data_IF_352942579293
#
_entry.id   IF_352942579293
#
_cell.length_a   1.000
_cell.length_b   1.000
_cell.length_c   1.000
_cell.angle_alpha   90.00
_cell.angle_beta   90.00
_cell.angle_gamma   90.00
#
_symmetry.space_group_name_H-M   'P 1'
#
loop_
_entity.id
_entity.type
_entity.pdbx_description
1 polymer ?
#
# COMPACT_ATOMS: atom_id res chain seq x y z
N UNK A 1 29.44 12.74 -19.73
CA UNK A 1 29.80 12.38 -20.80
C UNK A 1 31.04 12.95 -21.83
N UNK A 2 31.78 11.70 -21.82
CA UNK A 2 32.87 12.01 -22.38
C UNK A 2 33.24 12.66 -24.06
N UNK A 3 31.67 12.76 -24.75
CA UNK A 3 31.12 13.20 -25.77
C UNK A 3 30.99 12.20 -26.82
N UNK A 4 31.56 11.05 -26.58
CA UNK A 4 31.55 9.86 -27.25
C UNK A 4 29.91 9.03 -27.42
N UNK A 5 29.14 9.71 -26.90
CA UNK A 5 27.40 9.84 -27.29
C UNK A 5 26.85 8.09 -26.47
N UNK A 6 27.85 7.38 -25.49
CA UNK A 6 27.02 6.84 -24.74
C UNK A 6 27.20 6.59 -23.37
N UNK A 7 26.77 6.15 -22.32
CA UNK A 7 27.11 6.40 -21.07
C UNK A 7 27.70 4.74 -20.26
N UNK A 8 29.42 4.94 -19.88
CA UNK A 8 29.45 4.04 -19.16
C UNK A 8 28.79 3.58 -18.07
N UNK A 9 28.97 2.57 -17.45
CA UNK A 9 28.77 2.47 -16.04
C UNK A 9 29.26 3.43 -14.91
N UNK A 10 30.15 4.11 -15.04
CA UNK A 10 30.77 5.26 -13.81
C UNK A 10 29.93 6.37 -14.59
N UNK A 11 29.66 6.83 -15.47
CA UNK A 11 28.91 8.05 -15.96
C UNK A 11 27.20 8.04 -15.73
N UNK A 12 27.37 6.68 -16.07
CA UNK A 12 25.32 6.21 -15.17
C UNK A 12 25.21 6.26 -13.93
N UNK A 13 26.46 6.04 -12.89
CA UNK A 13 26.26 5.81 -11.68
C UNK A 13 26.80 7.44 -11.34
N UNK A 14 27.39 8.37 -11.97
CA UNK A 14 27.84 9.41 -11.32
C UNK A 14 25.63 10.17 -11.64
N UNK A 15 25.47 9.89 -12.73
CA UNK A 15 24.01 10.00 -13.56
C UNK A 15 22.88 10.25 -11.83
N UNK A 16 22.98 8.78 -11.50
CA UNK A 16 22.40 8.51 -10.43
C UNK A 16 22.28 8.88 -9.09
N UNK A 17 23.39 9.51 -9.00
CA UNK A 17 24.06 10.15 -7.49
C UNK A 17 23.77 11.34 -7.43
N UNK A 18 23.96 11.90 -9.02
CA UNK A 18 23.45 13.16 -8.88
C UNK A 18 21.60 13.56 -8.77
N UNK A 19 20.70 12.47 -9.48
CA UNK A 19 19.77 11.98 -9.46
C UNK A 19 19.23 12.24 -7.53
N UNK A 20 19.61 11.34 -6.89
CA UNK A 20 18.85 10.98 -6.06
C UNK A 20 19.38 12.02 -4.68
N UNK A 21 18.41 13.06 -4.42
CA UNK A 21 18.65 14.03 -3.88
C UNK A 21 17.16 14.21 -2.97
N UNK A 22 17.17 14.77 -1.36
CA UNK A 22 16.41 14.56 -0.54
C UNK A 22 15.71 16.46 -0.78
N UNK A 23 14.67 16.59 -0.16
CA UNK A 23 13.87 18.32 -1.07
C UNK A 23 14.98 19.16 -0.34
N UNK A 24 16.36 19.15 0.37
CA UNK A 24 16.68 20.24 0.56
C UNK A 24 17.89 20.05 -0.41
N UNK A 25 17.86 18.90 -1.19
CA UNK A 25 19.09 19.06 -2.40
C UNK A 25 20.28 18.13 -1.76
N UNK A 26 20.03 17.57 -0.79
CA UNK A 26 21.40 16.74 -0.31
C UNK A 26 21.45 15.42 -1.04
N UNK A 27 22.57 14.93 -1.39
CA UNK A 27 22.53 13.28 -1.95
C UNK A 27 21.82 12.56 -0.88
N UNK A 28 21.71 11.20 -1.31
CA UNK A 28 21.08 10.25 -0.45
C UNK A 28 22.88 9.60 -0.95
N UNK A 29 22.95 8.68 0.58
CA UNK A 29 23.60 7.40 0.26
C UNK A 29 23.20 6.45 -0.66
N UNK A 30 24.01 6.09 -2.07
CA UNK A 30 23.37 5.20 -2.76
C UNK A 30 24.87 3.46 -2.77
N UNK A 31 24.16 2.44 -2.64
CA UNK A 31 24.92 1.64 -2.61
C UNK A 31 25.59 1.12 -4.48
N UNK A 32 27.02 0.14 -4.17
CA UNK A 32 27.15 0.32 -5.58
C UNK A 32 26.74 -0.98 -6.53
N UNK A 33 25.88 -1.95 -5.41
CA UNK A 33 25.46 -3.15 -6.32
C UNK A 33 24.36 -2.40 -6.76
N UNK A 34 23.49 -1.39 -6.12
CA UNK A 34 21.62 -1.11 -6.34
C UNK A 34 22.34 -0.27 -7.82
N UNK A 35 23.05 0.32 -8.01
CA UNK A 35 23.83 1.02 -8.62
C UNK A 35 24.03 0.04 -10.67
N UNK A 36 24.78 -0.83 -10.02
CA UNK A 36 25.41 -1.72 -10.54
C UNK A 36 23.80 -2.50 -11.57
N UNK A 37 22.90 -3.06 -10.94
CA UNK A 37 21.88 -3.49 -10.97
C UNK A 37 21.00 -2.80 -11.62
N UNK A 38 20.87 -1.17 -11.24
CA UNK A 38 19.75 -0.85 -12.12
C UNK A 38 20.50 -0.31 -13.41
N UNK A 39 22.12 -0.10 -13.53
CA UNK A 39 22.53 -0.06 -15.25
C UNK A 39 22.00 -1.45 -15.56
N UNK A 40 22.75 -2.44 -15.37
CA UNK A 40 22.31 -3.65 -16.56
C UNK A 40 20.84 -4.06 -16.60
N UNK A 41 19.79 -3.26 -15.89
CA UNK A 41 18.20 -3.21 -16.07
C UNK A 41 18.11 -2.49 -17.58
N UNK A 42 18.71 -1.42 -18.14
CA UNK A 42 18.97 -0.30 -19.02
C UNK A 42 19.82 -0.67 -20.17
N UNK A 43 21.25 -1.47 -19.58
CA UNK A 43 22.29 -2.15 -21.29
C UNK A 43 21.68 -3.14 -21.03
N UNK A 44 20.67 -3.25 -21.89
CA UNK A 44 19.62 -4.37 -22.80
C UNK A 44 20.51 -5.13 -23.77
N UNK A 45 21.47 -4.60 -24.62
CA UNK A 45 22.27 -5.31 -25.25
C UNK A 45 23.39 -6.08 -24.46
N UNK A 46 23.99 -5.54 -23.47
CA UNK A 46 24.99 -6.30 -22.46
C UNK A 46 26.24 -5.91 -23.16
N UNK A 47 26.33 -4.64 -23.94
CA UNK A 47 28.05 -4.04 -24.21
C UNK A 47 28.44 -3.30 -22.92
N UNK A 48 27.88 -3.45 -21.94
CA UNK A 48 28.61 -2.46 -21.04
C UNK A 48 28.63 -1.61 -20.97
N UNK A 49 27.71 -0.48 -22.32
CA UNK A 49 27.52 0.91 -22.23
C UNK A 49 25.97 1.02 -22.11
N UNK A 50 25.52 2.40 -22.44
CA UNK A 50 24.09 2.55 -22.31
C UNK A 50 24.29 3.45 -23.64
N UNK A 51 23.50 2.68 -24.92
CA UNK A 51 23.45 3.87 -26.16
C UNK A 51 22.26 4.79 -26.04
N UNK A 52 22.21 5.49 -27.14
CA UNK A 52 21.17 6.18 -27.27
C UNK A 52 19.52 5.68 -27.27
N UNK A 53 19.69 4.49 -27.54
CA UNK A 53 18.28 4.24 -27.62
C UNK A 53 17.86 3.90 -26.02
N UNK A 54 18.54 2.85 -25.50
CA UNK A 54 18.90 2.70 -24.23
C UNK A 54 18.52 4.03 -23.10
N UNK A 55 18.82 4.93 -23.34
CA UNK A 55 18.99 6.09 -22.21
C UNK A 55 17.67 6.68 -22.74
N UNK A 56 16.90 6.33 -24.15
CA UNK A 56 15.35 7.00 -24.31
C UNK A 56 14.83 5.92 -23.56
N UNK A 57 15.01 4.76 -23.44
CA UNK A 57 14.14 4.45 -22.65
C UNK A 57 14.13 4.01 -21.26
N UNK A 58 15.74 4.25 -20.89
CA UNK A 58 15.90 4.65 -19.26
C UNK A 58 15.12 6.20 -18.95
N UNK A 59 15.67 6.92 -19.99
CA UNK A 59 14.55 7.96 -19.50
C UNK A 59 13.12 8.51 -19.51
N UNK A 60 12.69 7.58 -20.68
CA UNK A 60 10.77 8.01 -20.47
C UNK A 60 10.28 6.97 -19.72
N UNK A 61 10.94 5.71 -19.14
CA UNK A 61 10.20 4.96 -18.32
C UNK A 61 10.71 4.83 -16.57
N UNK A 62 12.54 5.72 -16.78
CA UNK A 62 12.35 5.15 -15.61
C UNK A 62 12.50 6.98 -15.07
N UNK A 63 13.57 7.84 -15.19
CA UNK A 63 14.13 9.21 -15.04
C UNK A 63 12.90 9.72 -15.19
N UNK A 64 12.18 10.09 -15.97
CA UNK A 64 10.76 10.89 -15.91
C UNK A 64 10.03 10.83 -14.68
N UNK A 65 9.61 9.30 -14.54
CA UNK A 65 8.82 9.22 -13.31
C UNK A 65 9.10 9.57 -12.02
N UNK A 66 10.56 9.00 -11.53
CA UNK A 66 11.35 9.45 -10.46
C UNK A 66 11.33 11.04 -10.55
N UNK A 67 11.48 11.51 -11.33
CA UNK A 67 11.40 13.20 -10.90
C UNK A 67 9.88 14.07 -11.27
N UNK A 68 9.10 13.28 -11.85
CA UNK A 68 7.93 13.63 -12.07
C UNK A 68 6.63 12.77 -11.63
N UNK A 69 6.65 12.57 -10.38
CA UNK A 69 5.61 11.16 -10.01
C UNK A 69 4.50 11.69 -10.44
N UNK A 70 3.08 10.69 -10.80
CA UNK A 70 1.87 10.85 -10.97
C UNK A 70 1.16 10.24 -9.71
N UNK A 71 0.86 11.18 -8.44
CA UNK A 71 0.33 10.71 -7.00
C UNK A 71 -0.58 10.49 -6.47
N UNK A 72 -1.05 9.44 -5.83
CA UNK A 72 -2.25 9.05 -5.03
C UNK A 72 -2.45 9.08 -3.69
N UNK A 73 -2.77 9.72 -2.86
CA UNK A 73 -3.35 9.68 -1.21
C UNK A 73 -4.69 8.48 -1.37
N UNK A 74 -4.08 7.19 -1.14
CA UNK A 74 -5.15 6.24 -0.43
C UNK A 74 -5.17 6.36 1.26
N UNK A 75 -6.42 7.08 2.03
CA UNK A 75 -6.83 6.83 3.14
C UNK A 75 -7.73 5.23 3.53
N UNK A 76 -7.03 4.96 4.28
CA UNK A 76 -7.43 3.46 5.02
C UNK A 76 -8.58 3.30 5.54
N UNK A 77 -9.65 3.00 5.53
CA UNK A 77 -10.88 2.64 6.74
C UNK A 77 -10.80 3.92 7.69
N UNK A 78 -11.16 5.12 7.70
CA UNK A 78 -11.08 6.03 8.51
C UNK A 78 -12.30 6.18 8.86
N UNK A 79 -13.25 5.25 9.65
CA UNK A 79 -14.54 4.92 9.66
C UNK A 79 -15.15 4.78 11.20
N UNK A 80 -16.26 5.49 11.78
CA UNK A 80 -16.98 5.22 12.76
C UNK A 80 -16.70 4.36 13.52
N UNK A 81 -16.58 3.02 13.43
CA UNK A 81 -16.78 1.55 14.00
C UNK A 81 -14.89 1.75 14.71
N UNK A 82 -14.67 1.81 13.41
CA UNK A 82 -12.42 1.89 13.63
C UNK A 82 -12.04 2.62 14.79
N UNK A 83 -12.93 4.08 14.69
CA UNK A 83 -12.36 4.85 15.96
C UNK A 83 -13.13 5.03 17.07
N UNK A 84 -14.63 5.09 17.34
CA UNK A 84 -15.33 5.33 18.50
C UNK A 84 -16.15 3.73 18.58
N UNK A 85 -16.36 3.10 17.68
CA UNK A 85 -17.68 2.16 17.23
C UNK A 85 -17.00 1.27 17.55
N UNK A 86 -17.97 -0.06 17.24
CA UNK A 86 -17.75 -1.52 17.97
C UNK A 86 -16.25 -2.04 17.69
N UNK A 87 -15.87 -1.58 16.71
CA UNK A 87 -14.20 -1.96 16.73
C UNK A 87 -13.17 -1.16 17.08
N UNK A 88 -13.63 -0.35 17.59
CA UNK A 88 -12.30 0.83 17.70
C UNK A 88 -11.13 0.15 18.37
N UNK A 89 -9.95 1.01 17.61
CA UNK A 89 -8.65 0.28 17.91
C UNK A 89 -7.89 0.90 19.40
N UNK A 90 -9.04 1.80 20.39
CA UNK A 90 -8.56 1.98 21.59
C UNK A 90 -8.62 0.74 22.25
N UNK A 91 -9.36 0.04 21.90
CA UNK A 91 -9.71 -1.11 22.44
C UNK A 91 -9.02 -2.90 22.04
N UNK A 92 -7.82 -2.31 21.36
CA UNK A 92 -7.18 -2.87 20.51
C UNK A 92 -5.79 -3.45 21.71
N UNK A 93 -4.87 -4.46 21.45
CA UNK A 93 -3.58 -4.57 22.89
C UNK A 93 -2.91 -3.21 22.45
N UNK A 94 -2.47 -2.56 21.57
CA UNK A 94 -1.80 -1.29 21.70
C UNK A 94 -2.24 -0.22 22.63
N UNK A 95 -3.21 0.05 22.63
CA UNK A 95 -4.21 0.73 23.14
C UNK A 95 -4.20 2.18 22.63
N UNK A 96 -4.25 2.45 21.13
CA UNK A 96 -3.66 3.58 19.95
C UNK A 96 -5.24 4.70 19.85
N UNK A 97 -5.48 5.46 19.95
CA UNK A 97 -6.47 6.47 19.40
C UNK A 97 -6.71 6.81 17.74
N UNK A 98 -7.71 5.93 17.42
CA UNK A 98 -8.03 5.82 15.82
C UNK A 98 -8.45 7.19 15.62
N UNK A 99 -8.68 8.67 16.19
CA UNK A 99 -9.19 9.62 15.89
C UNK A 99 -7.68 10.95 15.85
N UNK A 100 -6.20 10.27 16.28
CA UNK A 100 -5.23 10.56 16.27
C UNK A 100 -4.42 10.29 14.33
N UNK A 101 -5.18 9.82 13.35
CA UNK A 101 -5.15 9.56 11.93
C UNK A 101 -5.47 10.94 11.32
N UNK A 102 -6.73 11.33 11.95
CA UNK A 102 -7.34 12.79 11.23
C UNK A 102 -6.90 13.70 11.05
N UNK A 103 -6.22 14.16 11.88
CA UNK A 103 -5.21 15.91 11.58
C UNK A 103 -4.07 15.52 10.73
N UNK A 104 -3.10 14.47 11.12
CA UNK A 104 -2.29 14.85 9.85
C UNK A 104 -2.95 14.03 8.39
N UNK A 105 -3.56 13.19 8.39
CA UNK A 105 -4.56 13.05 6.70
C UNK A 105 -4.84 14.17 6.65
N UNK A 106 -5.39 15.13 7.33
CA UNK A 106 -6.54 16.35 6.69
C UNK A 106 -5.18 17.25 6.34
N UNK A 107 -3.96 17.58 6.91
CA UNK A 107 -3.22 17.91 6.60
C UNK A 107 -2.55 17.48 5.35
N UNK A 108 -2.09 16.39 5.15
CA UNK A 108 -1.71 16.30 3.76
C UNK A 108 -2.85 16.58 2.57
N UNK A 109 -3.78 16.51 2.71
CA UNK A 109 -4.87 17.03 1.64
C UNK A 109 -5.07 18.50 1.00
N UNK A 110 -4.61 19.78 2.78
CA UNK A 110 -4.31 21.15 2.33
C UNK A 110 -3.33 21.40 1.61
N UNK A 111 -1.66 20.72 2.14
CA UNK A 111 -0.46 21.16 2.13
C UNK A 111 -0.17 20.49 0.59
N UNK A 112 -0.85 19.50 0.11
CA UNK A 112 -0.39 18.60 -1.01
C UNK A 112 -1.35 18.47 -2.09
N UNK A 113 -1.47 18.39 -2.93
CA UNK A 113 -1.75 18.99 -4.49
C UNK A 113 -1.65 17.07 -5.25
N UNK A 114 -2.23 16.12 -4.29
CA UNK A 114 -2.16 14.73 -4.89
C UNK A 114 -3.16 14.59 -6.64
N UNK A 115 -2.48 13.63 -7.60
CA UNK A 115 -3.52 13.83 -8.43
C UNK A 115 -4.57 12.92 -8.68
N UNK A 116 -4.59 11.82 -7.50
CA UNK A 116 -5.36 11.33 -6.89
C UNK A 116 -6.03 10.89 -5.69
N UNK A 117 -6.98 11.35 -5.06
CA UNK A 117 -7.56 11.04 -3.08
C UNK A 117 -8.61 9.91 -3.31
N UNK A 118 -8.08 8.80 -2.52
CA UNK A 118 -8.93 7.55 -2.34
C UNK A 118 -9.28 7.37 -1.19
N UNK A 119 -10.26 6.92 -0.77
CA UNK A 119 -10.71 6.63 0.17
C UNK A 119 -11.20 5.36 0.72
N UNK A 120 -10.45 3.99 1.12
CA UNK A 120 -11.33 2.58 1.22
C UNK A 120 -12.17 2.86 2.49
N UNK A 121 -13.00 2.01 2.37
CA UNK A 121 -14.39 1.49 3.29
C UNK A 121 -14.88 0.57 3.29
N UNK A 122 -14.27 -0.45 4.52
CA UNK A 122 -15.19 -1.61 4.73
C UNK A 122 -16.59 -1.50 4.76
N UNK A 123 -17.24 -2.18 4.44
CA UNK A 123 -18.33 -2.29 4.00
C UNK A 123 -19.28 -4.04 3.54
N UNK A 124 -19.18 -4.14 5.42
CA UNK A 124 -19.98 -5.68 5.06
C UNK A 124 -21.03 -6.36 5.43
N UNK A 125 -21.32 -6.88 4.33
CA UNK A 125 -22.96 -7.74 4.41
C UNK A 125 -23.00 -7.86 6.27
N UNK A 126 -24.27 -8.45 6.75
CA UNK A 126 -24.69 -8.79 7.70
C UNK A 126 -24.54 -9.86 8.03
N UNK A 127 -24.15 -11.04 7.28
CA UNK A 127 -23.62 -12.25 7.78
C UNK A 127 -22.40 -12.50 7.03
N UNK A 128 -21.58 -11.13 7.29
CA UNK A 128 -20.12 -11.21 6.40
C UNK A 128 -19.40 -12.59 7.25
N UNK A 129 -18.72 -13.60 6.62
CA UNK A 129 -17.45 -14.64 7.55
C UNK A 129 -16.88 -14.04 7.83
N UNK A 130 -15.97 -12.94 8.59
CA UNK A 130 -14.92 -12.05 9.54
C UNK A 130 -15.39 -12.14 10.77
N UNK A 131 -16.91 -12.23 11.17
CA UNK A 131 -17.66 -11.76 12.05
C UNK A 131 -18.05 -12.85 13.09
N UNK A 132 -17.52 -12.84 14.23
CA UNK A 132 -17.75 -13.82 15.41
C UNK A 132 -19.00 -14.30 15.55
N UNK A 133 -19.83 -13.45 15.72
CA UNK A 133 -21.56 -13.43 15.90
C UNK A 133 -21.85 -14.35 14.68
N UNK A 134 -21.31 -14.50 13.44
CA UNK A 134 -21.80 -15.33 12.30
C UNK A 134 -21.10 -16.14 12.21
N UNK A 135 -20.09 -16.92 13.01
CA UNK A 135 -19.42 -17.64 12.73
C UNK A 135 -19.84 -19.06 12.62
N UNK A 136 -21.14 -19.44 12.81
CA UNK A 136 -21.53 -20.15 12.92
C UNK A 136 -22.44 -20.87 11.86
N UNK A 137 -22.64 -19.38 10.68
CA UNK A 137 -23.20 -19.58 9.53
C UNK A 137 -22.22 -20.15 8.77
N UNK A 138 -21.47 -21.05 8.45
CA UNK A 138 -20.34 -21.11 7.66
C UNK A 138 -19.77 -22.71 8.03
N UNK A 139 -19.37 -23.86 7.89
CA UNK A 139 -19.20 -25.34 8.23
C UNK A 139 -17.54 -24.71 8.28
N UNK A 140 -17.19 -25.76 9.55
CA UNK A 140 -15.74 -25.59 9.48
C UNK A 140 -14.70 -26.34 8.96
N UNK A 141 -13.88 -26.14 8.49
CA UNK A 141 -13.28 -27.26 7.76
C UNK A 141 -12.87 -28.02 8.62
N UNK A 142 -12.11 -29.60 8.27
CA UNK A 142 -11.65 -30.24 8.95
C UNK A 142 -10.26 -30.36 9.69
N UNK A 143 -9.71 -29.32 9.05
CA UNK A 143 -8.24 -28.78 9.75
C UNK A 143 -8.53 -27.86 10.80
N UNK A 144 -9.36 -27.05 10.79
CA UNK A 144 -9.63 -26.28 12.06
C UNK A 144 -9.53 -26.62 13.66
N UNK A 145 -8.41 -26.21 14.08
CA UNK A 145 -8.24 -26.94 15.27
C UNK A 145 -9.21 -25.71 16.57
N UNK A 146 -10.10 -25.36 16.41
CA UNK A 146 -11.00 -24.89 16.96
C UNK A 146 -12.19 -25.43 16.79
N UNK A 147 -13.49 -25.83 17.99
CA UNK A 147 -14.74 -25.38 17.76
C UNK A 147 -15.55 -24.75 18.11
N UNK A 148 -16.88 -24.72 16.97
CA UNK A 148 -17.46 -23.52 17.32
C UNK A 148 -17.81 -22.66 18.83
N UNK A 149 -17.84 -23.40 20.05
CA UNK A 149 -17.63 -22.94 21.08
C UNK A 149 -16.96 -22.48 21.65
N UNK A 150 -15.64 -22.69 21.52
CA UNK A 150 -14.21 -22.41 21.86
C UNK A 150 -13.51 -21.25 21.17
N UNK A 151 -14.39 -20.75 20.33
CA UNK A 151 -13.55 -19.55 19.45
C UNK A 151 -14.01 -18.15 19.88
N UNK A 152 -13.16 -17.23 20.14
CA UNK A 152 -13.03 -15.78 20.49
C UNK A 152 -12.74 -14.71 19.53
N UNK A 153 -13.07 -13.38 19.72
CA UNK A 153 -12.65 -12.78 19.09
C UNK A 153 -10.97 -12.10 18.44
N UNK A 154 -10.43 -12.32 17.43
CA UNK A 154 -9.40 -12.36 16.92
C UNK A 154 -8.76 -13.32 16.85
N UNK A 155 -9.37 -15.02 17.04
CA UNK A 155 -8.97 -16.09 16.60
C UNK A 155 -8.73 -16.17 15.22
N UNK A 156 -7.82 -16.75 14.62
CA UNK A 156 -7.87 -17.28 13.26
C UNK A 156 -8.79 -18.46 13.21
N UNK A 157 -9.72 -19.32 12.65
CA UNK A 157 -10.52 -20.52 11.83
C UNK A 157 -10.46 -21.17 11.00
N UNK A 158 -10.87 -21.68 10.80
CA UNK A 158 -10.38 -22.48 8.79
C UNK A 158 -12.06 -22.73 8.63
N UNK A 159 -12.51 -22.10 7.85
CA UNK A 159 -13.73 -22.82 7.01
C UNK A 159 -13.85 -23.74 5.91
N UNK A 160 -15.02 -24.17 5.35
CA UNK A 160 -14.95 -24.81 4.52
C UNK A 160 -16.18 -23.98 3.25
N UNK A 161 -16.13 -22.88 3.32
CA UNK A 161 -17.28 -22.28 2.99
C UNK A 161 -18.18 -22.45 1.59
N UNK A 162 -17.16 -23.26 1.03
CA UNK A 162 -18.49 -23.91 -0.34
C UNK A 162 -18.82 -24.86 -0.31
N UNK A 163 -18.69 -25.73 0.75
CA UNK A 163 -18.63 -27.47 1.02
C UNK A 163 -17.74 -28.66 -0.28
N UNK A 164 -16.64 -28.02 -0.31
CA UNK A 164 -15.93 -28.22 -1.63
C UNK A 164 -14.66 -28.82 -0.84
N UNK A 165 -14.62 -28.77 0.33
CA UNK A 165 -12.79 -29.25 1.29
C UNK A 165 -12.27 -28.11 1.04
N UNK A 166 -12.54 -26.94 0.65
CA UNK A 166 -10.97 -25.94 0.22
C UNK A 166 -11.30 -25.39 1.85
N UNK A 167 -9.98 -25.46 2.26
CA UNK A 167 -9.84 -24.43 3.56
C UNK A 167 -9.09 -23.15 3.28
N UNK A 168 -10.17 -22.36 3.89
CA UNK A 168 -10.25 -20.95 3.99
C UNK A 168 -9.83 -20.32 5.43
N UNK A 169 -8.60 -19.52 5.81
CA UNK A 169 -8.27 -19.24 7.21
C UNK A 169 -9.12 -17.51 6.78
N UNK A 170 -9.49 -17.70 8.28
CA UNK A 170 -10.28 -16.63 8.25
C UNK A 170 -9.59 -16.04 10.04
N UNK A 171 -9.74 -14.54 10.04
CA UNK A 171 -9.60 -14.21 11.37
C UNK A 171 -10.91 -13.43 11.92
N UNK A 172 -11.33 -13.95 12.94
CA UNK A 172 -12.53 -13.29 13.57
C UNK A 172 -12.77 -11.77 13.98
N UNK A 173 -13.59 -11.03 14.22
CA UNK A 173 -13.94 -9.74 14.51
C UNK A 173 -14.89 -9.75 14.90
N UNK A 174 -14.76 -8.44 15.63
CA UNK A 174 -16.70 -8.47 16.49
C UNK A 174 -17.04 -7.40 14.95
N UNK A 175 -18.68 -7.73 15.25
CA UNK A 175 -19.59 -6.96 14.18
C UNK A 175 -18.78 -5.64 14.16
N UNK A 176 -18.58 -5.01 12.71
CA UNK A 176 -18.42 -3.75 12.52
C UNK A 176 -18.24 -3.20 11.05
N UNK A 177 -18.77 -1.83 10.67
CA UNK A 177 -18.70 -1.76 9.16
C UNK A 177 -19.63 -2.20 8.40
N UNK A 178 -21.05 -2.47 9.13
CA UNK A 178 -22.16 -3.43 8.73
C UNK A 178 -22.42 -2.11 7.44
N UNK A 179 -22.79 -2.71 6.35
CA UNK A 179 -23.25 -1.80 4.91
C UNK A 179 -24.49 -0.74 5.60
N UNK A 180 -24.53 0.23 5.41
CA UNK A 180 -25.53 1.42 5.76
C UNK A 180 -25.54 1.74 7.00
N UNK A 181 -24.65 1.06 7.98
CA UNK A 181 -24.75 1.74 9.41
C UNK A 181 -23.87 2.81 9.90
N UNK A 182 -23.93 3.12 10.54
CA UNK A 182 -22.95 4.59 11.02
C UNK A 182 -21.88 4.21 11.67
N UNK A 183 -21.46 2.71 11.99
CA UNK A 183 -20.44 2.67 11.90
C UNK A 183 -19.39 2.41 10.89
N UNK A 184 -19.92 1.75 9.92
CA UNK A 184 -19.69 2.18 8.45
C UNK A 184 -19.45 3.47 7.41
N UNK A 185 -19.68 4.57 8.13
CA UNK A 185 -19.58 5.85 7.33
C UNK A 185 -18.19 6.50 7.57
N UNK A 186 -17.71 7.20 7.14
CA UNK A 186 -16.05 7.43 7.36
C UNK A 186 -16.27 8.73 8.54
N UNK A 187 -15.07 8.70 9.16
CA UNK A 187 -15.51 9.54 10.59
C UNK A 187 -15.81 11.09 10.34
N UNK A 188 -16.50 12.17 10.58
CA UNK A 188 -17.21 12.97 10.21
C UNK A 188 -16.18 14.76 10.10
N UNK A 189 -15.08 14.36 10.97
CA UNK A 189 -13.95 15.63 11.06
C UNK A 189 -12.55 15.31 9.60
N UNK A 190 -12.94 14.07 8.98
CA UNK A 190 -12.05 13.65 7.86
C UNK A 190 -12.30 14.71 6.93
N UNK A 191 -11.80 15.27 6.23
CA UNK A 191 -11.82 15.99 4.84
C UNK A 191 -12.11 15.26 3.86
N UNK A 192 -13.18 15.29 3.55
CA UNK A 192 -13.52 14.34 1.66
C UNK A 192 -13.07 15.43 0.76
N UNK A 193 -12.16 14.71 -0.19
CA UNK A 193 -11.68 15.74 -1.78
C UNK A 193 -12.51 15.54 -2.56
N UNK A 194 -12.72 17.04 -3.03
CA UNK A 194 -13.80 17.08 -4.02
C UNK A 194 -14.03 16.05 -4.88
N UNK A 195 -13.35 15.11 -5.50
CA UNK A 195 -12.80 14.63 -6.80
C UNK A 195 -12.47 13.36 -6.07
N UNK A 196 -12.62 12.65 -4.69
CA UNK A 196 -12.23 11.87 -4.32
C UNK A 196 -12.76 10.32 -4.84
N UNK A 197 -11.99 9.37 -5.32
CA UNK A 197 -12.71 8.03 -5.24
C UNK A 197 -12.99 7.09 -4.07
N UNK A 198 -14.35 6.66 -4.08
CA UNK A 198 -14.38 5.55 -2.84
C UNK A 198 -14.75 4.17 -3.60
N UNK A 199 -13.76 3.37 -2.94
CA UNK A 199 -13.13 2.10 -2.60
C UNK A 199 -14.12 1.05 -1.59
N UNK A 200 -15.21 0.40 -2.15
CA UNK A 200 -15.27 -0.08 -0.77
C UNK A 200 -15.10 -1.95 -1.21
N UNK A 201 -14.72 -1.72 0.45
CA UNK A 201 -13.88 -3.58 0.21
C UNK A 201 -14.86 -4.66 1.67
N UNK A 202 -14.59 -5.81 1.65
CA UNK A 202 -14.91 -6.93 2.47
C UNK A 202 -16.84 -6.64 1.94
N UNK A 203 -17.45 -6.43 0.75
CA UNK A 203 -18.25 -6.97 0.04
C UNK A 203 -19.57 -8.24 0.24
N UNK A 204 -18.36 -9.16 -1.00
CA UNK A 204 -19.01 -10.45 -0.70
C UNK A 204 -18.90 -11.11 0.95
N UNK A 205 -20.22 -11.68 1.06
CA UNK A 205 -20.08 -12.00 2.45
C UNK A 205 -19.36 -13.39 2.69
N UNK A 206 -18.59 -13.62 1.91
CA UNK A 206 -17.85 -15.17 2.28
C UNK A 206 -16.85 -15.25 2.06
N UNK A 207 -15.58 -13.89 1.74
CA UNK A 207 -14.74 -13.57 1.72
C UNK A 207 -14.22 -12.00 1.91
N UNK A 208 -13.55 -11.85 3.27
CA UNK A 208 -13.16 -10.96 4.05
C UNK A 208 -11.77 -10.43 2.54
N UNK A 209 -11.93 -8.71 2.85
CA UNK A 209 -10.50 -8.09 2.19
C UNK A 209 -9.97 -6.93 2.73
N UNK A 210 -8.77 -7.52 3.59
CA UNK A 210 -7.92 -6.11 4.25
C UNK A 210 -7.43 -5.23 3.08
N UNK A 211 -7.09 -5.29 2.51
CA UNK A 211 -6.55 -4.83 0.86
C UNK A 211 -7.50 -4.14 0.51
N UNK A 212 -7.75 -2.81 -0.20
CA UNK A 212 -8.01 -1.60 -1.12
C UNK A 212 -7.40 -2.05 -2.49
N UNK A 213 -7.10 -3.31 -2.43
CA UNK A 213 -6.70 -4.54 -4.22
C UNK A 213 -7.47 -5.37 -4.27
N UNK A 214 -7.11 -6.13 -3.78
CA UNK A 214 -7.64 -8.00 -3.94
C UNK A 214 -8.34 -7.75 -2.36
N UNK A 215 -9.19 -9.00 -2.62
CA UNK A 215 -9.87 -9.99 -1.64
C UNK A 215 -8.51 -10.68 -0.67
N UNK A 216 -8.75 -11.20 0.19
CA UNK A 216 -8.17 -11.88 0.91
C UNK A 216 -7.72 -13.09 0.46
N UNK A 217 -8.47 -13.91 -0.54
CA UNK A 217 -8.15 -14.93 -1.34
C UNK A 217 -7.33 -14.47 -2.59
N UNK A 218 -7.44 -13.40 -3.08
CA UNK A 218 -6.62 -13.31 -4.29
C UNK A 218 -7.78 -13.56 -5.74
N UNK A 219 -8.63 -13.67 -5.48
CA UNK A 219 -9.82 -14.04 -6.24
C UNK A 219 -10.63 -12.76 -7.46
N UNK A 220 -11.04 -11.57 -6.58
CA UNK A 220 -11.28 -10.75 -7.07
C UNK A 220 -10.49 -9.41 -6.31
N UNK A 221 -10.67 -8.51 -7.86
CA UNK A 221 -10.42 -7.13 -7.15
C UNK A 221 -11.28 -6.43 -7.28
N UNK A 222 -10.60 -5.39 -6.27
CA UNK A 222 -11.42 -3.98 -6.27
C UNK A 222 -11.42 -3.24 -7.42
N UNK A 223 -12.19 -1.93 -7.25
CA UNK A 223 -11.68 -1.02 -8.36
C UNK A 223 -10.30 -0.07 -8.53
N UNK A 224 -9.62 -0.37 -6.89
CA UNK A 224 -8.67 0.57 -6.86
C UNK A 224 -7.34 0.60 -8.27
N UNK A 225 -6.97 -0.36 -8.43
CA UNK A 225 -6.35 -0.72 -9.43
C UNK A 225 -6.35 -0.64 -10.33
N UNK A 226 -7.60 -0.30 -10.98
CA UNK A 226 -7.90 -0.35 -12.30
C UNK A 226 -8.15 1.69 -12.23
N UNK A 227 -8.94 1.73 -11.18
CA UNK A 227 -8.58 4.11 -11.29
C UNK A 227 -7.27 4.29 -11.21
N UNK A 228 -6.41 3.55 -10.39
CA UNK A 228 -5.08 4.13 -10.25
C UNK A 228 -4.04 4.03 -11.97
N UNK A 229 -4.65 2.64 -12.50
CA UNK A 229 -4.08 2.74 -14.04
C UNK A 229 -4.17 3.85 -14.95
N UNK A 230 -6.10 3.59 -14.32
CA UNK A 230 -6.23 5.10 -15.86
C UNK A 230 -5.93 6.15 -15.67
N UNK A 231 -5.38 6.24 -14.26
CA UNK A 231 -4.73 8.19 -14.06
C UNK A 231 -3.34 7.78 -14.04
N UNK A 232 -2.38 6.96 -14.39
CA UNK A 232 -1.47 6.77 -14.77
C UNK A 232 -0.58 7.04 -13.29
N UNK A 233 -1.08 7.08 -12.05
CA UNK A 233 -0.73 6.99 -11.01
C UNK A 233 1.04 6.14 -11.00
N UNK A 234 2.06 6.96 -10.53
CA UNK A 234 2.75 6.17 -10.57
C UNK A 234 3.70 5.30 -9.07
N UNK A 235 3.02 6.96 -8.37
CA UNK A 235 3.40 6.58 -6.92
C UNK A 235 1.99 6.50 -5.85
N UNK A 236 2.41 5.76 -4.63
CA UNK A 236 0.95 5.98 -3.61
C UNK A 236 1.07 6.09 -1.87
N UNK A 237 0.64 6.92 -1.98
CA UNK A 237 1.04 7.47 -0.03
C UNK A 237 -0.31 6.53 0.27
N UNK A 238 0.29 6.01 1.28
CA UNK A 238 -1.08 5.11 2.16
C UNK A 238 -0.92 5.62 3.49
N UNK A 239 -2.08 5.66 4.31
CA UNK A 239 -2.19 6.01 5.76
C UNK A 239 -3.78 5.21 6.40
N UNK A 240 -4.38 6.09 7.53
CA UNK A 240 -5.15 5.38 7.94
C UNK A 240 -5.18 4.10 8.86
N UNK A 241 -6.43 3.38 8.88
CA UNK A 241 -6.62 2.33 10.36
C UNK A 241 -7.14 0.80 9.55
N UNK A 242 -6.22 -0.12 9.79
CA UNK A 242 -5.52 -0.19 10.84
C UNK A 242 -3.85 -0.86 9.95
N UNK A 243 -3.06 0.08 10.74
CA UNK A 243 -2.18 -0.24 10.91
C UNK A 243 -1.07 -1.30 9.78
N UNK A 244 -1.31 -2.90 11.16
CA UNK A 244 -0.97 -3.85 11.09
C UNK A 244 -1.65 -4.69 10.02
N UNK A 245 -3.10 -4.21 9.81
CA UNK A 245 -3.68 -5.10 8.96
C UNK A 245 -4.81 -4.77 7.51
N UNK A 246 -5.73 -3.57 7.35
CA UNK A 246 -5.84 -3.15 5.89
C UNK A 246 -4.86 -2.24 5.08
N UNK A 247 -3.84 -1.08 6.42
CA UNK A 247 -2.99 -0.43 5.89
C UNK A 247 -1.65 -1.55 5.37
N UNK A 248 -1.65 -2.26 6.17
CA UNK A 248 -0.34 -3.28 5.75
C UNK A 248 -0.65 -3.83 4.60
N UNK A 249 -1.97 -4.63 4.15
CA UNK A 249 -2.30 -5.65 3.12
C UNK A 249 -2.44 -4.93 1.66
N UNK A 250 -2.85 -3.57 2.07
CA UNK A 250 -3.50 -2.54 1.05
C UNK A 250 -1.46 -2.19 0.64
N UNK A 251 -0.44 -2.16 1.58
CA UNK A 251 0.54 -1.20 1.38
C UNK A 251 1.34 -2.53 0.14
N UNK A 252 1.12 -3.59 0.66
CA UNK A 252 1.76 -5.12 0.39
C UNK A 252 1.69 -5.04 -0.94
N UNK A 253 0.19 -4.99 -1.20
CA UNK A 253 -0.32 -5.40 -2.70
C UNK A 253 -0.28 -4.02 -3.74
N UNK A 254 -0.26 -2.73 -3.33
CA UNK A 254 0.39 -1.48 -3.95
C UNK A 254 1.38 -1.71 -5.02
N UNK A 255 2.28 -2.28 -3.57
CA UNK A 255 4.13 -2.57 -4.24
C UNK A 255 3.84 -3.93 -4.79
N UNK A 256 3.19 -5.08 -5.25
CA UNK A 256 3.21 -5.92 -5.69
C UNK A 256 2.01 -5.44 -7.01
N UNK A 257 1.54 -4.89 -7.24
CA UNK A 257 1.14 -4.44 -8.57
C UNK A 257 1.85 -3.28 -9.14
N UNK A 258 3.28 -3.21 -8.56
CA UNK A 258 4.35 -2.11 -9.32
C UNK A 258 3.91 -1.06 -8.97
N UNK A 259 3.26 -0.03 -8.05
CA UNK A 259 3.32 1.23 -7.80
C UNK A 259 4.74 1.17 -6.92
N UNK A 260 5.44 2.74 -6.58
CA UNK A 260 6.31 3.22 -5.93
C UNK A 260 5.23 3.66 -4.13
N UNK A 261 5.51 2.81 -3.53
CA UNK A 261 4.71 3.01 -2.15
C UNK A 261 5.87 3.16 -1.33
N UNK A 262 4.74 4.51 -0.68
CA UNK A 262 5.22 5.12 1.18
C UNK A 262 4.06 4.67 1.77
N UNK A 263 4.41 4.40 2.79
CA UNK A 263 3.47 4.63 4.06
C UNK A 263 3.96 5.75 4.92
N UNK A 264 2.68 6.29 5.50
CA UNK A 264 2.67 7.35 5.81
C UNK A 264 2.48 7.52 7.60
N UNK A 265 3.64 6.95 8.04
CA UNK A 265 3.56 6.17 9.32
C UNK A 265 3.18 6.78 10.69
N UNK A 266 3.06 8.27 11.03
CA UNK A 266 2.49 9.23 11.80
C UNK A 266 0.76 9.63 11.23
N UNK A 267 0.56 9.26 10.30
CA UNK A 267 -1.19 9.01 9.32
C UNK A 267 -1.84 7.85 9.87
N UNK A 268 -1.27 6.91 10.62
CA UNK A 268 -1.90 5.40 10.85
C UNK A 268 -1.65 5.18 12.47
N UNK A 269 -3.31 4.80 12.65
CA UNK A 269 -3.17 3.85 14.08
C UNK A 269 -3.56 2.50 13.70
N UNK A 270 -2.38 1.60 14.73
CA UNK A 270 -2.76 0.19 14.78
C UNK A 270 -3.41 -0.74 15.34
N UNK A 271 -3.70 -2.59 15.69
CA UNK A 271 -3.96 -3.01 16.65
C UNK A 271 -3.01 -3.29 17.70
N UNK A 272 -1.66 -3.60 17.19
CA UNK A 272 -0.79 -4.50 18.16
C UNK A 272 0.88 -3.65 17.88
N UNK A 273 1.51 -3.50 18.82
CA UNK A 273 2.73 -2.89 18.22
C UNK A 273 4.09 -3.76 17.92
N UNK A 274 4.08 -5.10 18.13
CA UNK A 274 4.86 -6.06 17.64
C UNK A 274 4.54 -6.06 15.72
N UNK A 275 3.08 -6.16 16.10
CA UNK A 275 3.13 -6.32 14.25
C UNK A 275 2.81 -5.22 13.55
N UNK A 276 2.69 -3.55 14.45
CA UNK A 276 3.22 -2.68 13.13
C UNK A 276 4.61 -2.60 13.31
N UNK A 277 5.65 -3.11 14.08
CA UNK A 277 6.65 -2.92 13.89
C UNK A 277 7.23 -4.19 12.79
N UNK A 278 6.46 -5.37 12.81
CA UNK A 278 6.62 -6.30 11.45
C UNK A 278 6.01 -5.67 10.00
N UNK A 279 5.13 -5.08 9.82
CA UNK A 279 4.65 -4.17 8.88
C UNK A 279 5.65 -3.58 8.37
N UNK A 280 6.19 -2.47 9.43
CA UNK A 280 7.26 -1.61 8.90
C UNK A 280 8.63 -2.70 8.43
N UNK A 281 9.68 -3.23 9.03
CA UNK A 281 9.90 -4.32 8.29
C UNK A 281 9.58 -5.05 7.18
N UNK A 282 8.71 -5.74 6.90
CA UNK A 282 7.78 -6.16 6.13
C UNK A 282 7.48 -5.49 4.42
N UNK A 283 7.75 -3.93 4.57
CA UNK A 283 7.37 -3.04 3.91
C UNK A 283 8.46 -2.54 3.44
N UNK A 284 9.33 -2.37 4.36
CA UNK A 284 11.16 -2.14 3.86
C UNK A 284 11.70 -3.29 3.18
N UNK A 285 11.68 -4.54 3.13
CA UNK A 285 12.86 -5.69 2.30
C UNK A 285 12.07 -5.82 1.65
N UNK A 286 10.52 -5.47 0.71
CA UNK A 286 9.93 -5.64 -0.25
C UNK A 286 10.34 -4.08 -1.17
N UNK A 287 10.84 -3.36 -0.72
CA UNK A 287 11.33 -1.98 -1.36
C UNK A 287 9.94 -0.88 -1.40
N UNK A 288 9.12 -0.87 -0.12
CA UNK A 288 8.27 0.50 0.17
C UNK A 288 9.10 1.37 0.73
N UNK A 289 8.30 2.21 1.43
CA UNK A 289 9.09 3.44 1.65
C UNK A 289 8.26 4.10 2.97
N UNK A 290 8.31 3.75 4.37
CA UNK A 290 8.30 4.51 5.58
C UNK A 290 8.59 6.23 5.98
N UNK A 291 7.67 6.79 5.97
CA UNK A 291 7.83 8.43 6.13
C UNK A 291 7.06 8.88 7.24
N UNK A 292 6.78 9.89 7.32
CA UNK A 292 6.76 10.96 8.10
C UNK A 292 5.70 12.06 6.86
N UNK A 293 4.24 12.05 7.76
CA UNK A 293 3.60 13.43 6.39
C UNK A 293 4.34 14.39 6.09
N UNK A 294 5.40 14.83 7.37
CA UNK A 294 6.02 16.26 6.83
C UNK A 294 7.10 15.92 5.48
N UNK A 295 7.24 14.78 5.04
CA UNK A 295 8.38 14.41 4.15
C UNK A 295 7.91 14.12 2.64
N UNK A 296 6.19 13.78 2.49
CA UNK A 296 5.16 13.47 1.66
C UNK A 296 5.14 14.92 0.18
N UNK A 297 5.55 16.04 0.72
CA UNK A 297 5.49 17.36 -0.18
C UNK A 297 6.80 16.89 -1.17
N UNK A 298 7.93 16.64 -0.49
CA UNK A 298 8.94 16.69 -1.16
C UNK A 298 8.69 15.42 -2.40
N UNK A 299 8.55 14.35 -1.56
CA UNK A 299 8.14 13.32 -2.50
C UNK A 299 7.41 13.16 -3.49
N UNK A 300 6.28 13.54 -2.97
CA UNK A 300 5.11 14.32 -4.29
C UNK A 300 5.51 15.05 -5.47
N UNK A 301 6.13 15.75 -5.00
CA UNK A 301 6.91 16.80 -5.74
C UNK A 301 7.70 16.63 -6.62
N UNK A 302 8.10 15.30 -6.41
CA UNK A 302 9.75 14.71 -7.13
C UNK A 302 11.07 15.10 -6.52
N UNK A 303 11.26 16.06 -5.65
CA UNK A 303 12.33 17.27 -5.03
C UNK A 303 13.21 16.43 -4.37
N UNK A 304 12.44 15.20 -3.61
CA UNK A 304 12.76 14.30 -2.60
C UNK A 304 12.97 13.14 -3.63
N UNK A 305 14.30 12.45 -3.78
CA UNK A 305 14.10 11.20 -4.65
C UNK A 305 14.76 10.33 -4.26
N UNK A 306 14.43 9.46 -2.95
CA UNK A 306 15.03 8.11 -2.18
C UNK A 306 15.31 6.79 -3.51
N UNK A 307 16.78 6.56 -3.39
CA UNK A 307 16.99 5.16 -3.64
C UNK A 307 15.92 4.13 -4.34
N UNK A 308 15.79 3.82 -2.97
CA UNK A 308 14.92 2.66 -2.60
C UNK A 308 13.59 3.05 -3.88
N UNK A 309 12.72 3.71 -3.94
CA UNK A 309 11.91 4.04 -4.84
C UNK A 309 12.39 4.19 -6.48
N UNK A 310 13.12 4.44 -6.97
CA UNK A 310 13.51 4.49 -8.29
C UNK A 310 14.13 3.25 -8.25
N UNK A 311 15.13 2.29 -7.44
CA UNK A 311 15.08 0.94 -7.83
C UNK A 311 14.52 -0.11 -7.51
N UNK A 312 13.20 0.03 -6.94
CA UNK A 312 11.79 -0.33 -7.16
C UNK A 312 11.22 -0.28 -8.63
N UNK A 313 11.07 1.01 -9.10
CA UNK A 313 10.69 0.98 -10.31
C UNK A 313 11.18 0.83 -11.39
N UNK A 314 12.67 0.79 -11.12
CA UNK A 314 14.00 -0.11 -12.25
C UNK A 314 13.49 -1.78 -12.30
N UNK A 315 13.21 -2.36 -11.01
CA UNK A 315 13.02 -3.46 -10.61
C UNK A 315 11.66 -4.16 -11.55
N UNK A 316 10.63 -3.67 -11.74
CA UNK A 316 9.04 -3.71 -11.54
C UNK A 316 9.49 -3.32 -13.48
N UNK A 317 10.40 -2.54 -14.19
CA UNK A 317 10.93 -2.61 -15.37
C UNK A 317 11.37 -3.32 -16.04
N UNK A 318 12.32 -4.06 -15.63
CA UNK A 318 13.09 -5.27 -15.62
C UNK A 318 11.79 -6.75 -16.19
N UNK A 319 11.08 -7.06 -14.91
CA UNK A 319 10.11 -7.79 -14.87
C UNK A 319 8.90 -7.64 -15.99
N UNK A 320 8.63 -6.76 -16.35
CA UNK A 320 7.67 -6.30 -17.51
C UNK A 320 8.28 -6.30 -18.59
N UNK A 321 9.42 -6.34 -19.09
CA UNK A 321 9.88 -6.91 -20.17
C UNK A 321 9.47 -8.43 -20.57
N UNK A 322 10.15 -9.25 -19.36
CA UNK A 322 10.30 -10.60 -19.18
C UNK A 322 8.63 -10.77 -19.66
N UNK A 323 7.85 -10.47 -19.53
CA UNK A 323 6.22 -11.07 -19.78
C UNK A 323 6.17 -10.45 -20.83
N UNK A 324 6.62 -10.28 -21.82
CA UNK A 324 6.25 -9.83 -23.10
C UNK A 324 7.26 -10.53 -24.75
#
# INVERSE_FOLDING_TARGET
MEGDGFLSQQEFSALCRALFRNERGKPYPVDNSMLTTIFSIFDTNKDNVIDKEEFRYCWQKWIKQVVRPVTALVVVDVQNDFIDGSLSIKNCPAGQNGEEVIPPINRLLEENRFDVVVYSLDWHPDTHVSFIDTVHLRPFHEACKLTPDEVKVMDTVTFDVNKDGNAMEQKLWPRHCVQKSWGAELHQDLKIAEDAIFVYKGTDPDIDSYSAFWDNNKKSQTTLNEELKKRNVTDVFICGIAYDVCVAATTKDAIAEGYRTMLVDNGCRGVCDSDMEATKEAITSINGLIVNSSQVKGLATGRDRPPVLAYKLALELAKNKNKK
#
